data_IF_507417074267
#
_entry.id   IF_507417074267
#
_cell.length_a   1.000
_cell.length_b   1.000
_cell.length_c   1.000
_cell.angle_alpha   90.00
_cell.angle_beta   90.00
_cell.angle_gamma   90.00
#
_symmetry.space_group_name_H-M   'P 1'
#
loop_
_entity.id
_entity.type
_entity.pdbx_description
1 polymer ?
#
# COMPACT_ATOMS: atom_id res chain seq x y z
N UNK A 1 5.27 -15.97 -20.95
CA UNK A 1 6.38 -16.69 -20.75
C UNK A 1 6.68 -17.41 -19.55
N UNK A 2 6.42 -18.63 -19.58
CA UNK A 2 6.45 -19.49 -18.87
C UNK A 2 7.92 -19.31 -17.32
N UNK A 3 7.07 -20.06 -16.28
CA UNK A 3 8.51 -20.11 -15.16
C UNK A 3 9.79 -20.49 -16.08
N UNK A 4 9.50 -21.80 -16.82
CA UNK A 4 10.64 -22.52 -17.28
C UNK A 4 11.43 -21.67 -18.31
N UNK A 5 10.61 -21.30 -19.47
CA UNK A 5 11.51 -20.17 -20.69
C UNK A 5 12.12 -18.77 -19.40
N UNK A 6 11.54 -18.45 -18.53
CA UNK A 6 11.97 -17.38 -17.79
C UNK A 6 13.47 -18.24 -17.35
N UNK A 7 13.75 -19.20 -16.53
CA UNK A 7 14.89 -19.95 -16.02
C UNK A 7 15.80 -20.37 -17.05
N UNK A 8 15.13 -20.78 -18.60
CA UNK A 8 16.09 -20.87 -19.62
C UNK A 8 17.07 -19.70 -19.82
N UNK A 9 16.50 -18.50 -19.85
CA UNK A 9 17.19 -17.30 -20.27
C UNK A 9 18.28 -16.93 -19.47
N UNK A 10 18.33 -17.89 -17.95
CA UNK A 10 19.34 -17.75 -17.17
C UNK A 10 20.48 -18.82 -17.12
N UNK A 11 20.45 -18.85 -18.40
CA UNK A 11 21.79 -19.81 -18.18
C UNK A 11 22.94 -19.63 -18.66
N UNK A 12 23.70 -20.21 -17.55
CA UNK A 12 25.37 -19.12 -17.45
C UNK A 12 25.33 -18.47 -16.66
N UNK A 13 24.47 -17.50 -15.93
CA UNK A 13 24.69 -17.00 -14.91
C UNK A 13 25.14 -17.76 -13.56
N UNK A 14 26.57 -16.98 -12.74
CA UNK A 14 27.34 -17.74 -12.36
C UNK A 14 27.74 -16.62 -11.06
N UNK A 15 27.53 -16.98 -9.77
CA UNK A 15 28.19 -16.34 -8.60
C UNK A 15 29.21 -15.01 -9.31
N UNK A 16 29.47 -13.98 -8.42
CA UNK A 16 30.52 -13.08 -8.71
C UNK A 16 31.83 -13.41 -8.09
N UNK A 17 32.80 -12.93 -8.76
CA UNK A 17 34.22 -13.28 -8.30
C UNK A 17 34.24 -13.40 -7.42
N UNK A 18 34.43 -13.77 -6.33
CA UNK A 18 35.36 -13.15 -4.69
C UNK A 18 33.96 -12.49 -4.12
N UNK A 19 34.62 -11.18 -3.41
CA UNK A 19 33.62 -10.31 -2.26
C UNK A 19 32.76 -9.68 -3.54
N UNK A 20 32.27 -9.63 -4.83
CA UNK A 20 31.61 -9.49 -5.60
C UNK A 20 30.14 -9.92 -5.75
N UNK A 21 29.36 -9.44 -5.32
CA UNK A 21 28.21 -10.50 -5.75
C UNK A 21 27.67 -10.29 -7.29
N UNK A 22 26.95 -11.14 -7.68
CA UNK A 22 26.69 -10.83 -9.04
C UNK A 22 24.84 -10.20 -8.72
N UNK A 23 24.96 -8.81 -9.29
CA UNK A 23 23.22 -8.40 -8.86
C UNK A 23 22.04 -8.54 -9.92
N UNK A 24 22.54 -9.76 -10.26
CA UNK A 24 21.16 -10.57 -10.85
C UNK A 24 20.92 -11.48 -9.78
N UNK A 25 21.90 -12.26 -9.13
CA UNK A 25 21.28 -13.26 -8.45
C UNK A 25 21.05 -12.48 -6.70
N UNK A 26 21.21 -11.31 -6.14
CA UNK A 26 20.36 -10.39 -5.72
C UNK A 26 19.85 -9.82 -5.92
N UNK A 27 18.83 -9.58 -7.21
CA UNK A 27 17.76 -9.44 -7.83
C UNK A 27 16.91 -10.57 -7.44
N UNK A 28 17.52 -11.74 -7.39
CA UNK A 28 16.67 -12.98 -7.34
C UNK A 28 16.17 -13.01 -6.31
N UNK A 29 16.90 -13.16 -4.97
CA UNK A 29 16.88 -12.44 -3.73
C UNK A 29 15.58 -11.48 -3.11
N UNK A 30 15.77 -10.30 -3.79
CA UNK A 30 15.05 -8.93 -3.44
C UNK A 30 13.20 -9.76 -4.41
N UNK A 31 13.12 -9.96 -5.21
CA UNK A 31 12.15 -10.40 -6.17
C UNK A 31 11.31 -11.19 -5.28
N UNK A 32 12.28 -12.18 -4.18
CA UNK A 32 11.40 -13.25 -3.04
C UNK A 32 11.44 -12.73 -1.89
N UNK A 33 11.46 -11.23 -1.80
CA UNK A 33 11.33 -10.56 -0.29
C UNK A 33 12.44 -11.02 0.76
N UNK A 34 13.76 -11.30 0.32
CA UNK A 34 14.85 -11.43 0.90
C UNK A 34 15.98 -10.32 0.30
N UNK A 35 15.48 -8.90 0.66
CA UNK A 35 16.39 -8.04 -0.05
C UNK A 35 17.58 -7.84 0.86
N UNK A 36 17.40 -8.18 2.38
CA UNK A 36 18.58 -8.91 3.37
C UNK A 36 19.25 -9.50 3.24
N UNK A 37 19.73 -10.24 2.37
CA UNK A 37 20.85 -10.84 2.06
C UNK A 37 21.97 -10.05 1.42
N UNK A 38 22.98 -10.12 2.20
CA UNK A 38 23.90 -9.42 1.38
C UNK A 38 24.82 -10.30 0.54
N UNK A 39 24.97 -11.55 0.45
CA UNK A 39 26.29 -11.95 -0.74
C UNK A 39 25.12 -13.52 -1.15
N UNK A 40 25.77 -13.45 -2.62
CA UNK A 40 25.14 -14.25 -3.21
C UNK A 40 25.74 -16.08 -3.42
N UNK A 41 26.36 -16.08 -2.34
CA UNK A 41 26.98 -17.54 -1.76
C UNK A 41 25.83 -18.07 -1.24
N UNK A 42 24.90 -17.33 -0.61
CA UNK A 42 24.01 -17.78 0.46
C UNK A 42 23.38 -19.13 -0.60
N UNK A 43 22.76 -20.16 -0.12
CA UNK A 43 22.34 -21.04 -0.81
C UNK A 43 20.74 -20.52 -1.70
N UNK A 44 21.17 -19.93 -2.96
CA UNK A 44 20.24 -19.83 -4.03
C UNK A 44 19.54 -20.82 -4.67
N UNK A 45 19.17 -21.57 -5.30
CA UNK A 45 18.28 -22.61 -5.72
C UNK A 45 17.21 -22.15 -5.51
N UNK A 46 16.61 -21.87 -4.28
CA UNK A 46 15.08 -21.45 -4.05
C UNK A 46 14.55 -20.24 -4.15
N UNK A 47 15.65 -19.31 -3.93
CA UNK A 47 15.61 -17.64 -4.79
C UNK A 47 15.41 -18.13 -5.98
N UNK A 48 15.98 -18.91 -6.94
CA UNK A 48 16.24 -18.92 -8.73
C UNK A 48 15.00 -19.33 -8.80
N UNK A 49 14.20 -20.24 -7.95
CA UNK A 49 12.77 -20.89 -8.54
C UNK A 49 12.15 -19.93 -8.52
N UNK A 50 11.68 -19.52 -7.35
CA UNK A 50 11.06 -18.43 -6.78
C UNK A 50 10.85 -16.97 -7.89
N UNK A 51 12.16 -16.45 -8.54
CA UNK A 51 11.91 -15.61 -9.25
C UNK A 51 11.39 -15.74 -10.42
N UNK A 52 12.06 -16.97 -11.07
CA UNK A 52 11.13 -17.67 -12.56
C UNK A 52 9.64 -17.39 -12.34
N UNK A 53 9.21 -18.01 -11.36
CA UNK A 53 7.76 -18.37 -10.84
C UNK A 53 7.04 -16.85 -10.74
N UNK A 54 7.44 -15.79 -9.69
CA UNK A 54 7.20 -14.53 -9.51
C UNK A 54 7.49 -13.15 -10.98
N UNK A 55 8.00 -13.55 -12.08
CA UNK A 55 8.44 -12.72 -13.12
C UNK A 55 7.57 -13.82 -13.95
N UNK A 56 6.81 -14.72 -14.09
CA UNK A 56 5.81 -15.41 -14.62
C UNK A 56 4.26 -14.92 -14.13
N UNK A 57 4.24 -14.33 -12.91
CA UNK A 57 2.61 -13.94 -12.49
C UNK A 57 2.51 -15.12 -11.28
N UNK A 58 3.26 -16.17 -10.96
CA UNK A 58 2.78 -17.35 -10.60
C UNK A 58 3.54 -16.99 -9.15
N UNK A 59 2.76 -17.01 -8.10
CA UNK A 59 3.73 -16.74 -6.48
C UNK A 59 3.84 -18.07 -6.34
N UNK A 60 5.52 -17.37 -5.46
CA UNK A 60 6.61 -18.71 -5.14
C UNK A 60 6.10 -18.83 -3.83
N UNK A 61 7.11 -19.85 -2.79
CA UNK A 61 6.69 -20.12 -1.66
C UNK A 61 7.62 -18.88 -1.13
N UNK A 62 8.78 -18.20 -1.66
CA UNK A 62 9.14 -16.82 -1.17
C UNK A 62 10.27 -17.38 -0.13
N UNK A 63 10.90 -18.79 0.46
CA UNK A 63 11.56 -19.28 1.19
C UNK A 63 12.77 -19.57 0.48
N UNK A 64 13.91 -19.54 1.13
CA UNK A 64 14.96 -20.12 0.59
C UNK A 64 15.44 -21.23 0.82
N UNK A 65 14.45 -22.12 1.47
CA UNK A 65 14.52 -23.31 1.84
C UNK A 65 13.77 -24.62 0.65
N UNK A 66 14.77 -24.91 -0.05
CA UNK A 66 14.45 -26.00 -1.18
C UNK A 66 13.35 -27.12 -0.97
N UNK A 67 13.17 -27.43 0.01
CA UNK A 67 11.72 -28.52 0.95
C UNK A 67 10.85 -27.93 0.88
N UNK A 68 10.56 -26.06 1.01
CA UNK A 68 9.50 -25.45 1.08
C UNK A 68 8.72 -25.07 -0.57
N UNK A 69 8.98 -26.16 -1.19
CA UNK A 69 8.52 -26.45 -2.79
C UNK A 69 7.50 -27.59 -2.40
N UNK A 70 7.64 -28.44 -1.48
CA UNK A 70 7.05 -29.77 -1.33
C UNK A 70 5.72 -29.42 -0.49
N UNK A 71 5.22 -28.32 -0.27
CA UNK A 71 4.05 -28.20 0.05
C UNK A 71 3.62 -27.09 -0.66
N UNK A 72 4.03 -26.74 -1.90
CA UNK A 72 3.72 -25.60 -2.85
C UNK A 72 3.22 -26.05 -4.00
N UNK A 73 1.91 -25.66 -4.53
CA UNK A 73 1.26 -25.85 -5.57
C UNK A 73 0.42 -27.39 -5.51
N UNK A 74 0.35 -28.21 -6.91
CA UNK A 74 -0.22 -29.48 -6.76
C UNK A 74 1.04 -30.40 -6.94
N UNK A 75 0.81 -31.89 -6.72
CA UNK A 75 1.74 -33.03 -6.32
C UNK A 75 1.42 -33.17 -7.78
N UNK A 76 2.23 -33.84 -8.01
CA UNK A 76 2.13 -34.34 -9.87
C UNK A 76 2.91 -35.70 -9.72
N UNK A 77 2.63 -36.62 -9.71
CA UNK A 77 3.36 -38.12 -10.14
C UNK A 77 4.18 -38.25 -11.07
N UNK A 78 5.39 -39.14 -10.47
CA UNK A 78 6.53 -39.29 -11.91
C UNK A 78 6.01 -39.42 -13.35
N UNK A 79 5.19 -40.40 -13.27
CA UNK A 79 5.19 -40.94 -14.79
C UNK A 79 4.15 -39.82 -15.40
N UNK A 80 3.72 -38.83 -14.49
CA UNK A 80 3.09 -37.44 -15.10
C UNK A 80 3.84 -36.09 -15.39
N UNK A 81 4.99 -36.36 -14.98
CA UNK A 81 6.07 -34.90 -14.68
C UNK A 81 6.46 -34.59 -16.11
N UNK A 82 6.18 -33.26 -16.17
CA UNK A 82 6.09 -32.97 -17.94
C UNK A 82 7.26 -31.18 -17.22
N UNK A 83 7.71 -31.00 -18.31
CA UNK A 83 8.91 -29.77 -18.71
C UNK A 83 8.54 -28.62 -17.52
N UNK A 84 9.34 -27.77 -17.20
CA UNK A 84 8.74 -26.86 -16.17
C UNK A 84 8.10 -27.49 -14.72
N UNK A 85 8.00 -28.36 -14.52
CA UNK A 85 7.44 -29.12 -13.36
C UNK A 85 8.58 -28.88 -12.39
N UNK A 86 8.16 -28.73 -10.35
CA UNK A 86 9.67 -28.54 -9.93
C UNK A 86 10.01 -29.73 -9.44
N UNK A 87 10.49 -30.15 -9.41
CA UNK A 87 11.72 -31.65 -8.60
C UNK A 87 12.02 -30.67 -7.43
N UNK A 88 12.33 -31.31 -6.50
CA UNK A 88 12.82 -31.22 -4.91
C UNK A 88 13.80 -32.66 -5.04
N UNK A 89 14.97 -32.54 -4.57
CA UNK A 89 15.62 -33.59 -3.97
C UNK A 89 16.52 -33.56 -2.84
N UNK A 90 17.07 -34.37 -2.26
CA UNK A 90 17.92 -33.54 -0.72
C UNK A 90 19.66 -33.58 -0.87
N UNK A 91 19.63 -32.86 -0.07
CA UNK A 91 21.22 -31.93 -0.35
C UNK A 91 21.81 -31.78 1.34
N UNK A 92 22.87 -32.37 1.19
CA UNK A 92 23.61 -32.74 2.71
C UNK A 92 23.00 -34.08 3.35
N UNK A 93 22.95 -33.55 4.89
CA UNK A 93 22.98 -34.79 5.78
C UNK A 93 21.12 -34.45 6.83
N UNK A 94 21.08 -33.31 6.59
CA UNK A 94 19.90 -32.34 7.24
C UNK A 94 18.75 -32.91 6.88
N UNK A 95 17.50 -33.21 7.61
CA UNK A 95 16.12 -33.18 6.68
C UNK A 95 15.37 -31.57 6.27
N UNK A 96 15.89 -30.97 6.84
CA UNK A 96 15.69 -29.74 5.90
C UNK A 96 16.18 -29.52 4.88
N UNK A 97 17.26 -29.77 4.59
CA UNK A 97 18.55 -29.06 3.78
C UNK A 97 17.86 -30.20 2.14
N UNK A 98 18.16 -29.31 1.06
CA UNK A 98 17.67 -29.47 -0.42
C UNK A 98 17.94 -29.00 -0.91
N UNK A 99 17.73 -29.60 -2.26
CA UNK A 99 18.06 -28.66 -3.83
C UNK A 99 16.78 -29.15 -4.16
N UNK A 100 16.37 -27.56 -5.47
CA UNK A 100 15.02 -27.71 -5.90
C UNK A 100 15.51 -27.42 -7.34
N UNK A 101 14.92 -27.65 -8.29
CA UNK A 101 15.06 -27.53 -9.55
C UNK A 101 13.68 -27.49 -10.85
N UNK A 102 14.06 -26.93 -12.20
CA UNK A 102 12.92 -27.05 -12.78
C UNK A 102 13.51 -28.49 -14.03
N UNK A 103 12.58 -29.27 -13.89
CA UNK A 103 12.59 -30.18 -14.85
C UNK A 103 12.45 -30.03 -15.64
N UNK A 104 13.44 -30.58 -16.72
CA UNK A 104 13.74 -30.31 -17.72
C UNK A 104 12.93 -31.78 -18.68
N UNK A 105 13.67 -32.79 -18.51
CA UNK A 105 13.04 -33.74 -19.03
C UNK A 105 13.75 -34.99 -17.57
N UNK A 106 12.86 -36.58 -18.18
CA UNK A 106 13.09 -37.42 -17.23
C UNK A 106 13.02 -38.58 -18.22
N UNK A 107 14.21 -39.15 -18.07
CA UNK A 107 14.83 -40.16 -19.29
C UNK A 107 15.26 -41.70 -18.34
N UNK A 108 14.26 -42.56 -18.49
CA UNK A 108 14.86 -43.97 -17.51
C UNK A 108 14.80 -43.73 -16.22
N UNK A 109 16.43 -43.71 -15.61
CA UNK A 109 16.64 -43.51 -14.00
C UNK A 109 17.24 -42.14 -13.51
N UNK A 110 16.90 -41.12 -14.95
CA UNK A 110 17.46 -39.91 -14.62
C UNK A 110 16.69 -38.59 -14.71
N UNK A 111 17.13 -37.54 -13.68
CA UNK A 111 15.98 -36.84 -14.28
C UNK A 111 16.85 -35.32 -14.24
N UNK A 112 17.14 -34.80 -15.71
CA UNK A 112 17.42 -33.38 -15.93
C UNK A 112 17.09 -32.03 -15.30
N UNK A 113 17.62 -31.17 -14.33
CA UNK A 113 16.97 -30.32 -13.33
C UNK A 113 17.77 -28.96 -14.59
N UNK A 114 17.16 -28.71 -14.56
CA UNK A 114 17.12 -26.58 -14.86
C UNK A 114 17.62 -25.80 -13.66
N UNK A 115 18.45 -25.35 -12.98
CA UNK A 115 18.34 -25.17 -11.36
C UNK A 115 19.49 -23.67 -11.23
N UNK A 116 19.49 -22.81 -10.03
CA UNK A 116 20.25 -22.07 -9.95
C UNK A 116 20.95 -22.64 -8.46
N UNK A 117 22.45 -22.19 -8.68
CA UNK A 117 23.43 -22.75 -7.57
C UNK A 117 23.28 -24.08 -7.31
N UNK A 118 23.83 -24.68 -8.85
CA UNK A 118 24.47 -25.76 -9.21
C UNK A 118 25.49 -25.49 -9.96
N UNK A 119 26.52 -26.22 -9.33
CA UNK A 119 27.68 -25.30 -9.26
C UNK A 119 28.10 -24.07 -9.07
N UNK A 120 27.44 -23.26 -8.51
CA UNK A 120 27.72 -21.94 -8.73
C UNK A 120 27.08 -21.29 -9.66
N UNK A 121 26.44 -21.43 -10.50
CA UNK A 121 25.81 -21.19 -11.63
C UNK A 121 23.81 -21.74 -11.76
N UNK A 122 23.62 -20.75 -12.95
CA UNK A 122 22.26 -21.71 -13.52
C UNK A 122 22.60 -22.59 -14.73
N UNK A 123 22.47 -23.56 -14.36
CA UNK A 123 22.35 -24.89 -15.88
C UNK A 123 21.65 -25.62 -15.58
N UNK A 124 21.62 -27.02 -16.45
CA UNK A 124 20.98 -28.25 -15.88
C UNK A 124 21.55 -29.18 -15.74
N UNK A 125 21.72 -29.78 -14.70
CA UNK A 125 21.95 -31.15 -14.10
C UNK A 125 21.34 -32.39 -14.15
N UNK A 126 22.20 -33.23 -14.49
CA UNK A 126 21.40 -35.37 -14.20
C UNK A 126 21.47 -35.40 -12.45
N UNK A 127 20.40 -35.92 -11.99
CA UNK A 127 20.15 -36.45 -10.85
C UNK A 127 19.41 -37.99 -10.97
N UNK A 128 19.88 -38.63 -10.00
CA UNK A 128 18.67 -39.76 -10.04
C UNK A 128 17.64 -39.75 -9.65
N UNK A 129 16.28 -40.31 -10.17
CA UNK A 129 15.02 -40.27 -9.76
C UNK A 129 14.62 -40.75 -8.50
N UNK A 130 15.45 -41.58 -8.25
CA UNK A 130 15.49 -41.99 -6.99
C UNK A 130 15.95 -40.89 -5.70
N UNK A 131 16.00 -39.94 -5.87
CA UNK A 131 16.46 -39.12 -4.66
C UNK A 131 15.53 -38.12 -5.33
N UNK A 132 14.31 -38.23 -5.87
CA UNK A 132 13.13 -37.40 -5.85
C UNK A 132 12.07 -37.21 -4.87
N UNK A 133 12.42 -36.19 -4.07
CA UNK A 133 11.34 -36.26 -2.68
C UNK A 133 10.06 -36.09 -3.21
N UNK A 134 9.84 -35.24 -3.96
CA UNK A 134 8.20 -35.26 -4.68
C UNK A 134 8.26 -33.96 -6.24
N UNK A 135 7.54 -34.26 -6.90
CA UNK A 135 7.11 -33.16 -7.74
C UNK A 135 5.95 -32.43 -7.78
N UNK A 136 6.13 -31.18 -8.31
CA UNK A 136 5.20 -30.26 -8.18
C UNK A 136 5.01 -28.99 -9.39
N UNK A 137 3.79 -29.05 -9.71
CA UNK A 137 3.20 -28.22 -10.57
C UNK A 137 2.28 -27.33 -10.03
N UNK A 138 2.64 -25.80 -10.96
CA UNK A 138 1.86 -24.68 -11.37
C UNK A 138 0.00 -25.02 -11.21
N UNK A 139 -0.76 -25.30 -10.44
CA UNK A 139 -1.90 -25.70 -9.93
C UNK A 139 -2.17 -24.74 -8.62
N UNK A 140 -3.08 -24.02 -9.07
CA UNK A 140 -4.15 -23.77 -7.58
C UNK A 140 -3.18 -23.21 -6.93
N UNK A 141 -2.48 -22.55 -7.62
CA UNK A 141 -1.13 -21.50 -6.89
C UNK A 141 -1.96 -19.90 -7.38
N UNK A 142 -2.45 -19.52 -6.13
CA UNK A 142 -2.94 -17.97 -6.40
C UNK A 142 -2.12 -17.20 -7.26
N UNK A 143 -2.75 -16.61 -7.92
CA UNK A 143 -1.63 -15.59 -8.77
C UNK A 143 -1.40 -14.51 -7.92
N UNK A 144 0.11 -14.07 -8.18
CA UNK A 144 0.55 -13.15 -8.31
C UNK A 144 -0.20 -11.96 -7.70
N UNK A 145 -0.65 -11.37 -6.62
CA UNK A 145 -1.61 -10.08 -6.18
C UNK A 145 -0.38 -9.06 -6.46
N UNK A 146 -0.49 -8.61 -7.81
CA UNK A 146 0.59 -7.29 -7.62
C UNK A 146 -0.72 -6.37 -7.77
N UNK A 147 -0.42 -5.67 -6.47
CA UNK A 147 -0.82 -4.28 -6.30
C UNK A 147 -0.55 -3.56 -6.66
N UNK A 148 -1.57 -2.56 -8.10
CA UNK A 148 -0.93 -1.03 -8.48
C UNK A 148 -0.83 -0.50 -7.13
N UNK A 149 0.33 0.65 -7.67
CA UNK A 149 0.59 1.89 -6.89
C UNK A 149 -0.66 2.66 -6.09
N UNK A 150 -1.48 2.88 -7.27
CA UNK A 150 -2.82 3.04 -6.29
C UNK A 150 -3.68 2.03 -5.80
N UNK A 151 -3.53 0.78 -6.14
CA UNK A 151 -4.60 0.07 -5.03
C UNK A 151 -3.63 -0.19 -3.55
N UNK A 152 -2.13 0.04 -3.50
CA UNK A 152 -1.49 0.51 -2.37
C UNK A 152 -1.90 1.71 -1.99
N UNK A 153 -1.80 2.74 -2.76
CA UNK A 153 -2.50 3.80 -1.83
C UNK A 153 -3.88 3.94 -1.35
N UNK A 154 -4.61 3.58 -1.73
CA UNK A 154 -5.98 3.51 -1.94
C UNK A 154 -5.84 2.55 -0.31
N UNK A 155 -5.36 1.54 -0.41
CA UNK A 155 -5.05 0.37 0.79
C UNK A 155 -5.03 0.79 2.06
N UNK A 156 -3.35 1.73 2.07
CA UNK A 156 -2.89 2.63 3.30
C UNK A 156 -4.07 3.58 3.76
N UNK A 157 -4.92 3.99 2.87
CA UNK A 157 -5.77 5.00 3.32
C UNK A 157 -7.15 4.31 4.03
N UNK A 158 -7.31 3.54 3.58
CA UNK A 158 -8.92 2.87 4.02
C UNK A 158 -8.25 1.93 5.19
N UNK A 159 -6.64 1.65 5.66
CA UNK A 159 -6.09 1.40 6.81
C UNK A 159 -5.80 2.70 8.00
N UNK A 160 -6.33 3.67 7.43
CA UNK A 160 -5.98 5.12 8.41
C UNK A 160 -4.48 5.78 8.14
N UNK A 161 -3.96 5.35 7.18
CA UNK A 161 -2.64 5.67 6.68
C UNK A 161 -2.67 7.09 5.67
N UNK A 162 -3.33 8.28 6.20
CA UNK A 162 -3.98 9.38 5.51
C UNK A 162 -2.83 10.20 5.17
N UNK A 163 -1.60 9.86 5.40
CA UNK A 163 -0.48 11.00 5.34
C UNK A 163 -0.25 10.40 3.36
N UNK A 164 -0.28 9.47 2.99
CA UNK A 164 -0.45 9.04 1.32
C UNK A 164 -0.94 10.00 0.65
N UNK A 165 -2.04 11.10 0.75
CA UNK A 165 -1.90 11.68 0.11
C UNK A 165 -3.43 11.68 -0.85
N UNK A 166 -2.87 11.66 -2.49
CA UNK A 166 -4.16 11.65 -2.85
C UNK A 166 -3.15 10.60 -3.75
N UNK A 167 -4.42 9.75 -4.04
CA UNK A 167 -4.28 8.18 -5.04
C UNK A 167 -3.79 8.53 -6.48
N UNK A 168 -2.89 8.70 -6.72
CA UNK A 168 -1.95 9.23 -8.39
C UNK A 168 -1.11 8.41 -8.90
N UNK A 169 -0.80 7.18 -8.26
CA UNK A 169 0.03 5.72 -8.65
C UNK A 169 0.90 6.23 -8.74
N UNK A 170 1.27 7.51 -8.40
CA UNK A 170 2.92 7.30 -7.89
C UNK A 170 3.84 7.70 -6.63
N UNK A 171 4.73 6.98 -6.50
CA UNK A 171 5.51 6.95 -5.76
C UNK A 171 6.26 8.35 -5.12
N UNK A 172 5.58 9.08 -4.47
CA UNK A 172 6.36 10.20 -3.95
C UNK A 172 6.28 10.25 -2.39
N UNK A 173 6.90 11.34 -2.35
CA UNK A 173 7.87 11.52 -1.10
C UNK A 173 6.25 11.17 0.73
N UNK A 174 4.95 11.12 0.21
CA UNK A 174 3.98 10.83 1.04
C UNK A 174 3.74 9.71 0.64
N UNK A 175 3.56 9.15 -0.44
CA UNK A 175 3.26 7.74 -0.55
C UNK A 175 4.41 6.65 0.18
N UNK A 176 5.98 7.57 0.20
CA UNK A 176 6.49 6.66 1.48
C UNK A 176 6.28 6.88 2.47
N UNK A 177 6.29 7.91 2.96
CA UNK A 177 6.35 8.13 4.02
C UNK A 177 4.88 6.98 4.90
N UNK A 178 4.00 7.25 4.16
CA UNK A 178 3.05 6.52 4.55
C UNK A 178 3.26 4.92 4.64
N UNK A 179 4.31 4.48 3.43
CA UNK A 179 4.54 2.68 3.42
C UNK A 179 5.72 2.74 4.71
N UNK A 180 6.86 3.83 4.91
CA UNK A 180 7.26 3.51 5.91
C UNK A 180 6.29 3.19 7.24
N UNK A 181 5.30 4.21 7.76
CA UNK A 181 4.32 4.22 8.83
C UNK A 181 3.96 2.89 9.05
N UNK A 182 3.45 2.11 7.96
CA UNK A 182 2.67 0.98 8.10
C UNK A 182 3.51 -0.09 8.76
N UNK A 183 4.62 -0.16 7.85
CA UNK A 183 5.83 -1.16 7.80
C UNK A 183 5.73 -1.09 9.61
N UNK A 184 6.62 -0.02 10.30
CA UNK A 184 6.75 0.08 11.48
C UNK A 184 5.04 0.12 12.25
N UNK A 185 4.41 0.28 12.22
CA UNK A 185 3.26 -0.07 12.79
C UNK A 185 2.74 -1.59 12.95
N UNK A 186 3.30 -3.03 11.51
CA UNK A 186 2.78 -4.21 11.28
C UNK A 186 4.42 -4.84 11.43
N UNK A 187 5.61 -4.25 12.27
CA UNK A 187 6.44 -5.41 12.54
C UNK A 187 7.65 -5.69 11.35
N UNK A 188 7.63 -4.72 9.95
CA UNK A 188 8.21 -5.13 9.00
C UNK A 188 9.41 -4.20 8.66
N UNK A 189 10.08 -4.85 8.12
CA UNK A 189 11.80 -4.06 7.35
C UNK A 189 10.89 -2.57 6.75
N UNK A 190 11.96 -1.50 7.37
CA UNK A 190 11.61 -0.30 7.61
C UNK A 190 12.01 0.40 6.31
N UNK A 191 11.86 -0.31 4.96
CA UNK A 191 12.48 -0.23 3.63
C UNK A 191 10.79 0.98 2.82
N UNK A 192 11.14 1.71 2.02
CA UNK A 192 10.27 2.53 1.10
C UNK A 192 9.65 2.45 -0.18
N UNK A 193 9.74 0.87 0.16
CA UNK A 193 9.10 -0.11 -1.39
C UNK A 193 8.35 -0.75 -1.49
N UNK A 194 7.13 -1.09 -2.51
CA UNK A 194 6.57 -2.35 -2.56
C UNK A 194 7.00 -3.11 -3.01
N UNK A 195 7.27 -4.25 -1.58
CA UNK A 195 7.54 -5.39 -2.29
C UNK A 195 6.28 -6.39 -1.69
N UNK A 196 6.42 -7.38 -1.33
CA UNK A 196 6.05 -8.42 -1.28
C UNK A 196 5.38 -8.31 -0.06
N UNK A 197 6.11 -8.19 1.14
CA UNK A 197 5.98 -8.16 2.58
C UNK A 197 4.80 -6.77 2.67
N UNK A 198 5.00 -5.61 2.73
CA UNK A 198 4.53 -5.31 1.88
C UNK A 198 2.93 -5.68 1.65
N UNK A 199 2.75 -6.13 0.74
CA UNK A 199 1.31 -6.10 0.12
C UNK A 199 0.49 -7.28 0.58
N UNK A 200 1.10 -8.56 1.31
CA UNK A 200 0.95 -9.55 2.03
C UNK A 200 0.08 -9.03 3.14
N UNK A 201 0.99 -8.15 3.88
CA UNK A 201 0.20 -7.44 5.62
C UNK A 201 -0.82 -6.35 4.96
N UNK A 202 -0.79 -5.78 3.94
CA UNK A 202 -1.83 -4.53 3.80
C UNK A 202 -2.96 -5.32 3.22
N UNK A 203 -2.97 -6.86 2.69
CA UNK A 203 -3.93 -7.94 2.64
C UNK A 203 -4.93 -7.75 3.58
N UNK A 204 -4.18 -8.51 4.82
CA UNK A 204 -4.99 -8.73 6.23
C UNK A 204 -4.66 -8.06 7.66
N UNK A 205 -4.07 -6.69 7.12
CA UNK A 205 -3.88 -5.69 7.96
C UNK A 205 -5.60 -5.26 8.35
N UNK A 206 -5.69 -4.53 9.44
CA UNK A 206 -7.03 -4.13 10.30
C UNK A 206 -6.78 -2.77 9.90
N UNK A 207 -7.49 -1.64 9.98
CA UNK A 207 -7.41 -0.16 10.10
C UNK A 207 -6.18 0.09 11.78
N UNK A 208 -5.68 0.98 11.40
CA UNK A 208 -4.52 1.80 13.26
C UNK A 208 -5.75 2.01 13.57
N UNK A 209 -5.61 1.48 14.97
CA UNK A 209 -6.90 1.82 16.17
C UNK A 209 -6.18 3.20 16.79
N UNK A 210 -6.96 4.32 15.99
CA UNK A 210 -7.18 5.73 16.41
C UNK A 210 -6.68 5.30 18.37
N UNK A 211 -5.84 6.50 18.96
CA UNK A 211 -5.78 6.25 20.30
C UNK A 211 -7.21 6.76 20.80
N UNK A 212 -8.05 6.27 21.88
CA UNK A 212 -9.57 6.61 22.59
C UNK A 212 -9.52 7.79 22.62
N UNK A 213 -8.11 8.95 23.32
CA UNK A 213 -8.63 9.98 23.71
C UNK A 213 -8.77 11.11 22.31
N UNK A 214 -7.45 10.30 21.35
CA UNK A 214 -7.98 11.31 19.82
C UNK A 214 -9.83 11.10 19.36
N UNK A 215 -10.08 9.73 19.20
CA UNK A 215 -11.55 9.65 19.05
C UNK A 215 -12.64 10.52 19.42
N UNK A 216 -12.12 10.38 21.40
CA UNK A 216 -13.62 11.10 21.94
C UNK A 216 -12.92 12.70 21.74
N UNK A 217 -11.69 13.24 21.79
CA UNK A 217 -11.06 14.71 21.67
C UNK A 217 -11.53 14.99 20.68
N UNK A 218 -11.27 16.66 20.69
CA UNK A 218 -11.20 17.77 19.50
C UNK A 218 -9.24 18.26 19.39
N UNK A 219 -8.95 19.11 18.20
CA UNK A 219 -8.24 19.32 18.38
C UNK A 219 -7.82 20.89 19.50
N UNK A 220 -6.56 20.50 19.85
CA UNK A 220 -6.68 21.71 21.15
C UNK A 220 -6.11 22.82 20.90
N UNK A 221 -5.85 23.31 19.22
CA UNK A 221 -4.97 24.80 18.84
C UNK A 221 -5.59 24.92 17.27
N UNK A 222 -7.19 24.52 17.06
CA UNK A 222 -7.56 24.53 15.55
C UNK A 222 -8.18 26.32 15.71
N UNK A 223 -7.54 26.98 14.33
CA UNK A 223 -7.97 28.06 13.95
C UNK A 223 -9.10 27.99 13.94
N UNK A 224 -9.66 26.82 12.78
CA UNK A 224 -10.55 26.51 12.09
C UNK A 224 -11.76 26.41 12.80
N UNK A 225 -11.62 25.85 13.92
CA UNK A 225 -12.71 25.59 15.43
C UNK A 225 -12.80 26.98 16.31
N UNK A 226 -11.76 27.79 16.30
CA UNK A 226 -11.86 29.02 16.77
C UNK A 226 -12.46 29.92 16.06
N UNK A 227 -12.55 30.16 14.58
CA UNK A 227 -13.02 31.06 13.84
C UNK A 227 -14.93 30.35 13.72
N UNK A 228 -14.63 28.98 13.47
CA UNK A 228 -16.32 28.84 13.55
C UNK A 228 -17.13 28.95 15.03
N UNK A 229 -16.67 28.39 15.91
CA UNK A 229 -17.28 28.79 17.22
C UNK A 229 -17.63 29.84 17.20
N UNK A 230 -16.82 30.99 16.94
CA UNK A 230 -16.53 32.75 17.20
C UNK A 230 -17.65 33.20 16.45
N UNK A 231 -18.22 32.63 15.10
CA UNK A 231 -19.12 32.90 14.45
C UNK A 231 -20.71 32.20 14.89
N UNK A 232 -20.38 30.98 15.25
CA UNK A 232 -21.81 30.06 15.79
C UNK A 232 -22.03 31.11 17.49
N UNK A 233 -21.01 31.46 17.78
CA UNK A 233 -21.58 32.26 19.43
C UNK A 233 -21.97 33.93 19.14
N UNK A 234 -21.26 34.41 17.87
CA UNK A 234 -22.37 35.87 17.53
C UNK A 234 -23.32 35.15 16.86
N UNK A 235 -23.53 34.23 15.85
CA UNK A 235 -24.88 33.41 15.68
C UNK A 235 -25.90 33.60 16.79
N UNK A 236 -25.86 33.15 17.70
CA UNK A 236 -27.01 32.29 18.66
C UNK A 236 -27.12 33.84 19.65
N UNK A 237 -26.06 34.99 19.97
CA UNK A 237 -26.02 36.48 19.96
C UNK A 237 -27.06 37.35 19.20
N UNK A 238 -26.90 37.11 18.14
CA UNK A 238 -27.29 38.18 16.98
C UNK A 238 -28.88 37.76 17.00
N UNK A 239 -29.30 36.11 17.17
CA UNK A 239 -30.60 35.97 17.23
C UNK A 239 -31.27 36.56 18.88
N UNK A 240 -30.42 36.19 20.19
CA UNK A 240 -31.12 36.65 21.06
C UNK A 240 -31.22 38.29 21.55
N UNK A 241 -30.72 38.87 20.45
CA UNK A 241 -30.81 40.35 20.84
C UNK A 241 -29.76 40.82 21.51
N UNK A 242 -29.25 40.32 22.27
CA UNK A 242 -28.20 40.99 23.11
C UNK A 242 -27.02 41.78 22.18
N UNK A 243 -27.14 43.43 22.84
CA UNK A 243 -25.85 43.70 22.38
C UNK A 243 -24.61 43.48 22.91
N UNK A 244 -23.39 43.39 21.97
CA UNK A 244 -22.24 43.49 22.82
C UNK A 244 -21.53 44.59 21.93
N UNK A 245 -21.01 45.69 22.95
CA UNK A 245 -20.35 46.75 22.72
C UNK A 245 -19.37 46.94 21.68
N UNK A 246 -18.91 45.55 21.00
CA UNK A 246 -17.42 45.65 20.33
C UNK A 246 -17.95 44.92 19.23
N UNK A 247 -19.06 45.30 18.75
CA UNK A 247 -19.62 45.48 16.96
C UNK A 247 -19.56 46.45 16.12
N UNK A 248 -19.08 47.75 16.68
CA UNK A 248 -19.11 48.71 15.94
C UNK A 248 -18.11 48.44 14.37
N UNK A 249 -17.19 48.04 14.38
CA UNK A 249 -16.53 47.82 12.84
C UNK A 249 -18.06 47.13 12.07
N UNK A 250 -18.01 45.79 12.25
CA UNK A 250 -19.30 45.58 11.76
C UNK A 250 -20.54 45.87 10.94
N UNK A 251 -20.91 46.84 12.13
CA UNK A 251 -22.00 47.90 11.77
C UNK A 251 -21.25 49.06 11.22
N UNK A 252 -20.95 49.80 10.96
CA UNK A 252 -20.20 50.52 9.93
C UNK A 252 -19.80 49.90 8.33
N UNK A 253 -19.60 48.61 8.31
CA UNK A 253 -19.33 47.99 6.98
C UNK A 253 -20.74 47.78 6.69
N UNK A 254 -21.56 46.54 7.38
CA UNK A 254 -22.76 46.66 6.83
C UNK A 254 -23.54 47.84 6.58
N UNK A 255 -23.41 49.04 7.31
CA UNK A 255 -24.40 49.79 6.75
C UNK A 255 -23.69 50.51 5.17
N UNK A 256 -22.71 50.23 5.05
CA UNK A 256 -21.70 51.30 3.83
C UNK A 256 -22.49 50.22 2.43
N UNK A 257 -22.48 48.79 3.14
CA UNK A 257 -22.84 47.86 2.20
C UNK A 257 -25.07 47.52 1.86
N UNK A 258 -25.43 48.18 2.63
CA UNK A 258 -26.47 48.90 2.55
C UNK A 258 -27.04 49.76 2.07
N UNK A 259 -26.01 50.90 1.52
CA UNK A 259 -26.13 52.27 0.55
C UNK A 259 -25.94 51.85 -0.75
N UNK A 260 -25.31 50.94 -1.06
CA UNK A 260 -24.96 50.01 -1.90
C UNK A 260 -25.95 49.23 -2.65
N UNK A 261 -26.31 48.45 -1.79
CA UNK A 261 -27.73 47.50 -2.24
C UNK A 261 -28.63 48.39 -2.10
N UNK A 262 -29.43 49.27 -1.72
CA UNK A 262 -30.68 50.01 -1.97
C UNK A 262 -30.44 50.69 -3.25
N UNK A 263 -28.97 51.09 -3.36
CA UNK A 263 -28.86 51.43 -4.90
C UNK A 263 -29.29 50.69 -6.07
N UNK A 264 -28.83 49.94 -6.10
CA UNK A 264 -29.17 48.52 -6.94
C UNK A 264 -30.49 47.78 -6.98
N UNK A 265 -31.11 47.92 -5.91
CA UNK A 265 -32.52 48.10 -5.96
C UNK A 265 -33.31 49.07 -6.31
N UNK A 266 -33.16 50.26 -6.21
CA UNK A 266 -33.43 51.36 -7.56
C UNK A 266 -33.20 51.28 -8.32
N UNK A 267 -32.27 51.37 -8.91
CA UNK A 267 -31.98 50.61 -10.45
C UNK A 267 -32.71 49.55 -11.06
N UNK A 268 -33.24 48.44 -10.44
CA UNK A 268 -34.36 47.24 -10.99
C UNK A 268 -35.76 47.39 -10.64
N UNK A 269 -36.07 48.89 -10.09
CA UNK A 269 -37.08 49.44 -9.94
C UNK A 269 -38.06 48.57 -8.16
N UNK A 270 -37.23 48.28 -7.80
CA UNK A 270 -37.79 47.12 -6.36
C UNK A 270 -37.44 48.04 -4.93
N UNK A 271 -36.70 49.38 -5.35
CA UNK A 271 -36.51 50.52 -3.96
C UNK A 271 -38.27 50.24 -3.21
N UNK A 272 -38.88 50.26 -3.29
CA UNK A 272 -40.12 50.36 -2.31
C UNK A 272 -40.21 48.96 -1.27
N UNK A 273 -39.79 48.16 -1.97
CA UNK A 273 -39.49 46.78 -1.68
C UNK A 273 -38.19 46.14 -0.62
N UNK A 274 -37.52 47.51 -0.88
CA UNK A 274 -35.88 46.90 -0.14
C UNK A 274 -36.24 46.95 1.21
N UNK A 275 -37.40 48.10 2.12
CA UNK A 275 -37.29 47.67 3.61
C UNK A 275 -37.50 46.20 3.80
N UNK A 276 -38.64 45.34 3.19
CA UNK A 276 -39.25 44.20 3.23
C UNK A 276 -38.09 43.05 3.01
N UNK A 277 -37.42 43.14 1.71
CA UNK A 277 -36.52 41.99 1.18
C UNK A 277 -35.53 42.11 2.32
N UNK A 278 -34.48 43.37 2.34
CA UNK A 278 -33.62 43.62 2.95
C UNK A 278 -32.86 42.57 4.42
N UNK A 279 -34.14 42.78 5.10
CA UNK A 279 -33.98 42.09 6.41
C UNK A 279 -34.27 40.23 6.05
N UNK A 280 -35.06 40.00 4.96
CA UNK A 280 -34.90 38.41 5.27
C UNK A 280 -33.82 38.02 4.25
N UNK A 281 -33.37 38.69 3.29
CA UNK A 281 -32.00 38.44 2.76
C UNK A 281 -30.72 38.33 3.23
N UNK A 282 -30.80 39.21 4.15
CA UNK A 282 -29.50 39.26 5.67
C UNK A 282 -29.75 38.54 6.17
N UNK A 283 -30.73 38.02 7.02
CA UNK A 283 -31.06 36.67 7.82
C UNK A 283 -30.72 35.35 6.52
N UNK A 284 -31.30 35.26 5.47
CA UNK A 284 -31.02 34.32 5.18
C UNK A 284 -29.56 33.96 4.93
N UNK A 285 -28.36 35.13 4.27
CA UNK A 285 -27.24 35.31 4.76
C UNK A 285 -26.46 34.52 5.57
N UNK A 286 -27.25 34.89 6.64
CA UNK A 286 -26.92 35.12 8.23
C UNK A 286 -26.83 33.54 8.39
N UNK A 287 -27.63 33.09 7.90
CA UNK A 287 -28.24 31.39 8.99
C UNK A 287 -26.89 30.64 8.02
N UNK A 288 -27.11 30.87 6.20
CA UNK A 288 -26.25 30.48 5.22
C UNK A 288 -24.86 30.41 5.92
N UNK A 289 -24.30 31.44 6.29
CA UNK A 289 -22.62 31.14 6.99
C UNK A 289 -22.60 30.32 8.76
N UNK A 290 -23.99 30.58 9.38
CA UNK A 290 -23.76 29.53 10.27
C UNK A 290 -23.89 28.13 10.22
N UNK A 291 -24.73 27.19 9.06
CA UNK A 291 -24.76 26.51 8.79
C UNK A 291 -23.53 25.78 7.74
N UNK A 292 -22.73 26.93 7.70
CA UNK A 292 -21.42 26.81 7.00
C UNK A 292 -20.40 26.10 8.26
N UNK A 293 -20.65 26.93 8.97
CA UNK A 293 -19.54 27.21 10.44
C UNK A 293 -20.27 25.99 10.89
N UNK A 294 -20.64 25.51 11.28
CA UNK A 294 -21.40 24.29 11.77
C UNK A 294 -20.81 22.99 11.29
N UNK A 295 -20.73 22.68 9.47
CA UNK A 295 -20.35 22.53 9.05
C UNK A 295 -18.84 22.39 8.95
N UNK A 296 -18.36 23.35 8.92
CA UNK A 296 -16.65 23.45 8.68
C UNK A 296 -16.61 22.87 10.00
N UNK A 297 -16.94 23.55 11.57
CA UNK A 297 -16.79 22.56 12.72
C UNK A 297 -16.82 21.14 13.13
N UNK A 298 -18.04 20.40 12.30
CA UNK A 298 -17.93 19.21 12.35
C UNK A 298 -16.73 18.46 11.44
N UNK A 299 -16.64 19.15 10.50
CA UNK A 299 -15.23 18.49 10.00
C UNK A 299 -14.31 18.33 10.01
N UNK A 300 -13.86 19.45 11.24
CA UNK A 300 -12.85 19.94 11.44
C UNK A 300 -12.27 18.77 13.06
N UNK A 301 -13.17 18.52 13.79
CA UNK A 301 -13.86 17.13 14.95
C UNK A 301 -13.85 16.09 14.00
N UNK A 302 -14.07 15.50 12.96
CA UNK A 302 -13.88 13.99 12.13
C UNK A 302 -12.58 14.01 12.03
N UNK A 303 -12.17 14.92 11.28
CA UNK A 303 -10.87 15.06 10.84
C UNK A 303 -9.76 14.55 11.90
N UNK A 304 -10.07 15.10 12.96
CA UNK A 304 -9.02 15.07 14.14
C UNK A 304 -9.33 13.42 14.90
N UNK A 305 -10.70 13.34 14.85
CA UNK A 305 -10.84 12.55 15.05
C UNK A 305 -10.51 10.78 14.57
N UNK A 306 -10.81 10.77 13.22
CA UNK A 306 -10.29 9.75 12.36
C UNK A 306 -8.66 9.51 12.08
N UNK A 307 -8.32 10.83 12.72
CA UNK A 307 -6.71 10.92 12.18
C UNK A 307 -6.00 11.44 11.10
N UNK A 308 -6.95 12.28 10.16
CA UNK A 308 -6.85 12.33 8.77
C UNK A 308 -5.75 13.98 9.03
N UNK A 309 -5.82 14.76 10.10
CA UNK A 309 -4.81 15.66 10.46
C UNK A 309 -4.49 15.84 12.13
N UNK A 310 -3.41 16.04 12.21
CA UNK A 310 -3.06 16.26 13.70
C UNK A 310 -3.81 17.10 14.65
#
# INVERSE_FOLDING_TARGET
MTPFEIARSYIGTTEGPGPADNPVIMEMYASVGHDWVEHDSVAWCAAFIGHCLERAGIRSTRKLTARSYLDWGVPVEMAEAQQGDIGVIPRGSSRWQGHVFFIDRIEGQWVWGLGGNQDDAVNVKRYPVAKLLGIRRAGNVAPVVTMSVEAVQRRLKDLGYHEVGQIDGKIGPRTRAAILAFRQDNDLALVPIIDVALIDALTTARPRTVAIERATGGPESSRILAASNAQIALGAVGYAGIAISDVAPLVGQAEEGRDLVTRLFDVVGLGSHAPVIMPVLGAAIFLAVIVLAWKARAARIEDHRTGRTP
#
